data_IF_141276858577
#
_entry.id   IF_141276858577
#
_cell.length_a   1.000
_cell.length_b   1.000
_cell.length_c   1.000
_cell.angle_alpha   90.00
_cell.angle_beta   90.00
_cell.angle_gamma   90.00
#
_symmetry.space_group_name_H-M   'P 1'
#
loop_
_entity.id
_entity.type
_entity.pdbx_description
1 polymer ?
#
# COMPACT_ATOMS: atom_id res chain seq x y z
N UNK A 1 30.64 15.15 -24.00
CA UNK A 1 30.29 14.20 -23.05
C UNK A 1 28.70 13.66 -23.09
N UNK A 2 27.91 12.97 -23.21
CA UNK A 2 26.55 12.67 -23.35
C UNK A 2 26.05 12.20 -22.10
N UNK A 3 25.51 13.21 -21.26
CA UNK A 3 24.37 13.04 -20.06
C UNK A 3 23.91 12.58 -20.68
N UNK A 4 23.10 10.87 -20.97
CA UNK A 4 22.04 10.00 -21.22
C UNK A 4 22.48 9.26 -20.04
N UNK A 5 21.34 10.13 -18.90
CA UNK A 5 21.25 9.17 -17.92
C UNK A 5 19.94 8.64 -17.70
N UNK A 6 20.31 7.00 -18.34
CA UNK A 6 19.24 6.56 -18.35
C UNK A 6 18.59 6.07 -17.05
N UNK A 7 16.76 6.66 -17.83
CA UNK A 7 16.04 6.45 -16.72
C UNK A 7 15.47 4.90 -17.15
N UNK A 8 15.49 4.99 -15.37
CA UNK A 8 14.92 4.26 -15.00
C UNK A 8 14.00 3.13 -15.82
N UNK A 9 13.87 2.19 -16.38
CA UNK A 9 12.87 1.32 -17.27
C UNK A 9 11.68 1.48 -16.59
N UNK A 10 10.74 1.49 -17.34
CA UNK A 10 9.23 1.40 -16.57
C UNK A 10 9.48 -0.06 -16.61
N UNK A 11 8.57 -0.68 -15.33
CA UNK A 11 8.08 -2.44 -15.17
C UNK A 11 7.49 -2.43 -15.85
N UNK A 12 7.76 -3.79 -17.23
CA UNK A 12 6.70 -4.07 -17.80
C UNK A 12 5.51 -4.80 -17.30
N UNK A 13 4.42 -5.46 -17.87
CA UNK A 13 3.64 -6.25 -17.21
C UNK A 13 4.05 -7.77 -17.01
N UNK A 14 5.31 -8.79 -17.67
CA UNK A 14 5.81 -9.67 -17.67
C UNK A 14 6.87 -9.43 -16.56
N UNK A 15 7.32 -8.64 -16.51
CA UNK A 15 8.43 -8.07 -15.08
C UNK A 15 7.55 -8.29 -13.75
N UNK A 16 6.31 -7.16 -13.76
CA UNK A 16 5.28 -7.27 -12.71
C UNK A 16 4.50 -8.79 -12.53
N UNK A 17 4.44 -9.86 -13.55
CA UNK A 17 4.05 -11.23 -13.17
C UNK A 17 4.94 -11.71 -12.24
N UNK A 18 6.55 -11.78 -12.85
CA UNK A 18 7.42 -12.71 -12.47
C UNK A 18 7.53 -11.75 -11.01
N UNK A 19 7.37 -10.76 -10.62
CA UNK A 19 7.68 -10.23 -9.27
C UNK A 19 6.59 -10.64 -8.68
N UNK A 20 5.11 -10.76 -9.21
CA UNK A 20 4.48 -10.93 -8.18
C UNK A 20 4.14 -12.90 -7.46
N UNK A 21 4.70 -13.79 -8.74
CA UNK A 21 4.77 -15.06 -8.44
C UNK A 21 6.10 -15.20 -7.61
N UNK A 22 7.13 -14.70 -7.83
CA UNK A 22 8.35 -14.38 -6.68
C UNK A 22 7.77 -14.44 -5.30
N UNK A 23 6.84 -12.90 -4.58
CA UNK A 23 6.07 -12.55 -3.99
C UNK A 23 5.55 -13.81 -3.30
N UNK A 24 4.98 -14.30 -4.00
CA UNK A 24 3.69 -15.51 -3.78
C UNK A 24 4.69 -16.37 -2.45
N UNK A 25 5.64 -16.64 -2.97
CA UNK A 25 6.64 -17.53 -2.03
C UNK A 25 7.07 -17.26 -0.68
N UNK A 26 7.26 -15.70 -0.15
CA UNK A 26 7.20 -14.99 0.49
C UNK A 26 6.59 -14.35 0.85
N UNK A 27 5.05 -14.65 0.89
CA UNK A 27 3.94 -14.03 1.13
C UNK A 27 3.54 -13.89 2.74
N UNK A 28 4.26 -15.09 3.52
CA UNK A 28 4.31 -15.39 5.24
C UNK A 28 5.23 -14.64 5.66
N UNK A 29 6.26 -14.15 5.49
CA UNK A 29 7.33 -13.20 5.69
C UNK A 29 7.21 -11.71 5.94
N UNK A 30 6.86 -11.47 4.49
CA UNK A 30 6.48 -10.16 4.07
C UNK A 30 5.07 -9.14 4.48
N UNK A 31 4.17 -10.32 4.58
CA UNK A 31 2.95 -9.45 5.18
C UNK A 31 2.44 -9.83 6.61
N UNK A 32 3.08 -10.79 7.11
CA UNK A 32 2.91 -11.09 8.35
C UNK A 32 3.91 -10.35 9.30
N UNK A 33 3.14 -10.25 10.76
CA UNK A 33 3.95 -9.49 11.94
C UNK A 33 5.67 -10.30 12.29
N UNK A 34 6.60 -10.26 11.47
CA UNK A 34 7.83 -10.85 11.29
C UNK A 34 8.88 -10.09 11.88
N UNK A 35 9.92 -10.44 12.40
CA UNK A 35 10.99 -9.82 12.86
C UNK A 35 11.11 -8.91 11.54
N UNK A 36 11.84 -7.16 11.77
CA UNK A 36 12.21 -6.62 10.95
C UNK A 36 12.99 -7.31 10.10
N UNK A 37 14.29 -7.77 10.66
CA UNK A 37 15.62 -8.68 9.88
C UNK A 37 15.26 -9.52 8.84
N UNK A 38 14.21 -10.72 9.33
CA UNK A 38 13.60 -11.36 8.68
C UNK A 38 13.28 -10.69 7.31
N UNK A 39 12.47 -9.55 7.63
CA UNK A 39 11.52 -9.35 6.75
C UNK A 39 12.52 -8.03 5.45
N UNK A 40 13.78 -7.78 6.19
CA UNK A 40 15.01 -7.33 5.07
C UNK A 40 15.56 -8.54 4.25
N UNK A 41 16.12 -9.71 5.10
CA UNK A 41 16.29 -10.81 4.48
C UNK A 41 15.61 -11.18 3.39
N UNK A 42 14.06 -11.69 3.73
CA UNK A 42 13.22 -12.06 2.35
C UNK A 42 13.30 -11.15 1.40
N UNK A 43 13.09 -9.82 1.47
CA UNK A 43 13.17 -9.04 0.28
C UNK A 43 14.97 -8.56 -0.37
N UNK A 44 15.96 -9.39 0.47
CA UNK A 44 17.15 -9.08 -0.34
C UNK A 44 17.31 -10.70 -1.26
N UNK A 45 16.99 -12.15 -0.65
CA UNK A 45 16.73 -13.32 -1.35
C UNK A 45 15.42 -12.98 -2.85
N UNK A 46 14.09 -11.88 -2.56
CA UNK A 46 13.74 -11.50 -3.67
C UNK A 46 13.88 -10.97 -4.65
N UNK A 47 15.03 -9.91 -4.27
CA UNK A 47 15.52 -8.97 -5.37
C UNK A 47 16.45 -9.53 -6.14
N UNK A 48 17.23 -10.60 -5.24
CA UNK A 48 18.53 -11.59 -5.90
C UNK A 48 17.79 -12.81 -6.94
N UNK A 49 16.69 -13.53 -6.71
CA UNK A 49 15.77 -14.32 -7.27
C UNK A 49 15.09 -13.81 -8.92
N UNK A 50 14.77 -12.52 -8.05
CA UNK A 50 14.10 -11.62 -9.57
C UNK A 50 14.89 -11.11 -10.60
N UNK A 51 16.41 -10.34 -9.98
CA UNK A 51 17.47 -9.99 -10.94
C UNK A 51 18.11 -11.33 -11.50
N UNK A 52 18.40 -12.32 -10.74
CA UNK A 52 18.29 -13.53 -11.36
C UNK A 52 17.50 -14.28 -13.01
N UNK A 53 16.45 -13.61 -12.88
CA UNK A 53 15.54 -14.12 -14.02
C UNK A 53 16.47 -13.77 -15.29
N UNK A 54 15.56 -14.46 -16.53
CA UNK A 54 16.40 -14.07 -17.90
C UNK A 54 15.33 -13.28 -17.65
N UNK A 55 14.24 -13.34 -17.70
CA UNK A 55 13.18 -12.46 -17.97
C UNK A 55 13.77 -10.83 -17.85
N UNK A 56 14.75 -10.64 -16.76
CA UNK A 56 15.16 -9.27 -16.69
C UNK A 56 16.03 -8.66 -17.23
N UNK A 57 15.58 -7.49 -17.96
CA UNK A 57 17.04 -7.31 -18.57
C UNK A 57 17.72 -5.80 -18.01
N UNK A 58 17.18 -5.02 -16.64
CA UNK A 58 17.58 -4.33 -16.23
C UNK A 58 17.66 -4.51 -14.37
N UNK A 59 18.73 -5.02 -13.74
CA UNK A 59 18.53 -4.55 -12.11
C UNK A 59 17.84 -4.10 -11.50
N UNK A 60 17.70 -4.40 -10.51
CA UNK A 60 16.58 -3.58 -9.86
C UNK A 60 17.02 -3.81 -8.79
N UNK A 61 16.81 -2.69 -7.36
CA UNK A 61 17.23 -2.48 -6.06
C UNK A 61 15.98 -2.98 -5.51
N UNK A 62 16.46 -2.98 -4.19
CA UNK A 62 15.26 -3.85 -2.95
C UNK A 62 14.28 -2.71 -2.65
N UNK A 63 14.75 -1.24 -2.98
CA UNK A 63 13.94 0.04 -2.61
C UNK A 63 12.85 -0.32 -3.84
N UNK A 64 13.46 -0.24 -5.41
CA UNK A 64 12.87 -0.18 -6.13
C UNK A 64 11.56 -1.15 -6.05
N UNK A 65 12.24 -2.37 -5.95
CA UNK A 65 10.67 -3.61 -5.48
C UNK A 65 10.35 -3.20 -4.63
N UNK A 66 10.12 -2.79 -2.92
CA UNK A 66 9.56 -2.40 -2.42
C UNK A 66 8.54 -1.38 -2.95
N UNK A 67 8.78 -0.37 -3.50
CA UNK A 67 8.02 0.76 -4.22
C UNK A 67 6.90 0.02 -5.28
N UNK A 68 7.62 -1.13 -6.14
CA UNK A 68 6.20 -1.56 -6.90
C UNK A 68 5.66 -2.39 -5.96
N UNK A 69 5.55 -2.76 -5.06
CA UNK A 69 5.31 -3.50 -4.07
C UNK A 69 3.70 -2.65 -3.49
N UNK A 70 4.63 -1.45 -3.05
CA UNK A 70 3.57 -0.17 -2.21
C UNK A 70 2.80 0.05 -3.28
N UNK A 71 3.01 0.63 -4.53
CA UNK A 71 2.59 0.98 -5.71
C UNK A 71 1.40 -0.32 -6.30
N UNK A 72 1.71 -1.65 -6.21
CA UNK A 72 0.48 -2.32 -6.83
C UNK A 72 -0.69 -2.73 -6.07
N UNK A 73 -0.38 -2.44 -4.47
CA UNK A 73 -1.36 -2.09 -3.23
C UNK A 73 -2.04 -1.10 -3.27
N UNK A 74 -1.46 0.01 -3.81
CA UNK A 74 -2.44 1.50 -3.20
C UNK A 74 -3.27 1.47 -4.95
N UNK A 75 -2.65 0.90 -5.96
CA UNK A 75 -3.40 1.24 -7.14
C UNK A 75 -4.65 0.33 -6.51
N UNK A 76 -4.65 -0.85 -6.37
CA UNK A 76 -5.68 -1.56 -6.12
C UNK A 76 -6.81 -1.10 -5.12
N UNK A 77 -6.48 0.21 -4.10
CA UNK A 77 -7.16 0.09 -2.90
C UNK A 77 -7.60 1.42 -3.64
N UNK A 78 -6.90 2.76 -4.09
CA UNK A 78 -7.72 3.41 -5.18
C UNK A 78 -8.65 2.84 -6.12
N UNK A 79 -8.63 1.70 -6.91
CA UNK A 79 -9.52 1.20 -7.68
C UNK A 79 -10.70 1.00 -6.80
N UNK A 80 -10.62 0.31 -5.61
CA UNK A 80 -11.38 0.00 -5.20
C UNK A 80 -12.80 1.58 -4.39
N UNK A 81 -11.48 2.20 -3.74
CA UNK A 81 -12.30 3.59 -3.10
C UNK A 81 -12.99 4.32 -4.22
N UNK A 82 -12.20 4.83 -5.65
CA UNK A 82 -13.21 5.10 -6.95
C UNK A 82 -14.77 4.21 -7.02
N UNK A 83 -14.45 2.99 -7.10
CA UNK A 83 -15.93 2.24 -7.35
C UNK A 83 -17.04 2.26 -5.95
N UNK A 84 -16.45 2.39 -4.72
CA UNK A 84 -17.43 3.28 -3.59
C UNK A 84 -17.82 4.35 -4.01
N UNK A 85 -16.82 5.24 -3.89
CA UNK A 85 -17.64 6.43 -4.18
C UNK A 85 -18.40 6.51 -5.26
N UNK A 86 -18.35 5.96 -6.43
CA UNK A 86 -19.07 6.02 -7.84
C UNK A 86 -20.08 5.58 -6.89
N UNK A 87 -20.26 4.45 -6.49
CA UNK A 87 -21.64 3.68 -6.02
C UNK A 87 -22.26 4.72 -5.00
N UNK A 88 -21.59 5.38 -4.03
CA UNK A 88 -22.23 6.64 -3.27
C UNK A 88 -22.94 7.81 -4.02
N UNK A 89 -22.03 8.12 -5.27
CA UNK A 89 -22.53 9.22 -5.50
C UNK A 89 -23.48 9.41 -6.36
N UNK A 90 -24.16 8.21 -7.04
CA UNK A 90 -25.40 7.89 -7.49
C UNK A 90 -26.88 7.93 -7.23
N UNK A 91 -27.38 8.85 -7.04
CA UNK A 91 -28.78 9.53 -6.60
C UNK A 91 -29.78 8.84 -8.10
N UNK A 92 -29.74 7.18 -8.05
CA UNK A 92 -30.27 6.97 -9.82
C UNK A 92 -30.11 6.98 -9.98
N UNK A 93 -28.62 5.92 -10.85
CA UNK A 93 -28.42 5.39 -12.46
C UNK A 93 -26.99 4.49 -12.45
N UNK A 94 -27.59 3.55 -13.12
CA UNK A 94 -26.46 2.37 -13.78
C UNK A 94 -25.21 2.02 -12.86
N UNK A 95 -25.62 0.57 -12.96
CA UNK A 95 -24.57 -0.13 -11.68
C UNK A 95 -23.50 -0.05 -12.41
N UNK A 96 -22.03 0.45 -11.51
CA UNK A 96 -20.96 0.02 -12.28
C UNK A 96 -20.39 -1.17 -12.19
N UNK A 97 -19.75 -1.76 -12.84
CA UNK A 97 -19.42 -2.85 -12.75
C UNK A 97 -18.31 -3.13 -12.11
N UNK A 98 -18.56 -4.10 -10.73
CA UNK A 98 -17.76 -4.42 -9.59
C UNK A 98 -16.26 -4.13 -10.31
N UNK A 99 -15.17 -3.71 -9.39
CA UNK A 99 -13.55 -3.32 -9.59
C UNK A 99 -13.25 -5.12 -9.69
N UNK A 100 -12.56 -5.41 -10.95
CA UNK A 100 -11.74 -6.65 -10.87
C UNK A 100 -10.68 -6.61 -9.98
N UNK A 101 -10.09 -7.22 -9.41
CA UNK A 101 -10.01 -7.24 -7.91
C UNK A 101 -8.44 -8.28 -8.62
N UNK A 102 -7.38 -8.19 -8.99
CA UNK A 102 -5.94 -9.20 -9.45
C UNK A 102 -5.80 -10.00 -8.45
N UNK A 103 -6.36 -11.15 -9.04
CA UNK A 103 -6.26 -12.36 -8.29
C UNK A 103 -4.96 -12.47 -7.65
N UNK A 104 -3.63 -12.50 -8.42
CA UNK A 104 -2.21 -13.07 -7.88
C UNK A 104 -2.06 -11.71 -6.51
N UNK A 105 -2.45 -10.52 -6.77
CA UNK A 105 -2.39 -9.78 -5.63
C UNK A 105 -3.36 -9.87 -4.71
N UNK A 106 -4.30 -10.50 -4.74
CA UNK A 106 -5.47 -11.03 -3.58
C UNK A 106 -4.89 -11.97 -2.81
N UNK A 107 -4.05 -12.92 -3.32
CA UNK A 107 -3.60 -14.52 -2.93
C UNK A 107 -2.22 -14.10 -2.12
N UNK A 108 -1.45 -12.78 -2.28
CA UNK A 108 -0.40 -12.58 -1.54
C UNK A 108 -0.87 -11.59 -0.46
N UNK A 109 -1.46 -10.88 -0.93
CA UNK A 109 -2.19 -9.77 0.00
C UNK A 109 -3.83 -9.66 0.43
N UNK A 110 -4.54 -10.80 1.13
CA UNK A 110 -5.75 -10.73 1.48
C UNK A 110 -6.50 -9.73 1.99
N UNK A 111 -5.69 -9.01 2.67
CA UNK A 111 -6.19 -8.07 3.69
C UNK A 111 -6.41 -6.97 3.54
N UNK A 112 -5.73 -6.36 2.32
CA UNK A 112 -5.62 -5.29 1.21
C UNK A 112 -6.97 -4.73 1.09
N UNK A 113 -8.13 -6.04 1.16
CA UNK A 113 -9.57 -5.37 1.11
C UNK A 113 -10.32 -5.29 2.55
N UNK A 114 -9.48 -5.58 3.66
CA UNK A 114 -10.01 -5.37 5.00
C UNK A 114 -10.54 -3.85 5.11
N UNK A 115 -11.66 -3.26 5.20
CA UNK A 115 -11.37 -1.96 5.27
C UNK A 115 -10.61 -1.49 7.10
N UNK A 116 -9.76 -1.45 7.31
CA UNK A 116 -8.88 -1.12 8.74
C UNK A 116 -8.29 0.11 8.14
N UNK A 117 -9.74 1.54 9.04
CA UNK A 117 -8.68 2.42 8.79
C UNK A 117 -7.00 2.51 8.94
N UNK A 118 -6.38 3.13 8.01
CA UNK A 118 -4.59 3.28 7.76
C UNK A 118 -4.72 3.97 9.77
N UNK A 119 -3.93 3.21 10.34
CA UNK A 119 -3.93 3.20 11.76
C UNK A 119 -2.41 4.00 11.52
N UNK A 120 -1.90 4.97 11.47
CA UNK A 120 -0.53 5.89 11.49
C UNK A 120 0.03 5.40 12.43
N UNK A 121 0.79 4.31 13.24
CA UNK A 121 1.77 4.27 14.41
C UNK A 121 2.69 5.09 13.73
N UNK A 122 3.21 5.95 14.12
CA UNK A 122 4.44 6.63 14.28
C UNK A 122 4.82 7.06 15.28
N UNK A 123 5.71 6.69 16.61
CA UNK A 123 6.08 7.30 17.07
C UNK A 123 6.24 8.58 17.68
N UNK A 124 5.21 10.02 18.01
CA UNK A 124 5.20 10.88 17.66
C UNK A 124 6.20 11.38 18.92
N UNK A 125 6.26 12.40 18.55
CA UNK A 125 7.22 12.97 19.85
C UNK A 125 6.41 13.97 20.83
N UNK A 126 5.94 14.42 21.95
CA UNK A 126 4.90 15.21 22.30
C UNK A 126 4.31 16.69 21.68
N UNK A 127 5.53 16.79 21.31
CA UNK A 127 5.51 17.95 20.67
C UNK A 127 4.87 18.30 18.91
N UNK A 128 5.47 17.20 17.98
CA UNK A 128 4.23 16.73 16.93
C UNK A 128 2.62 16.33 17.65
N UNK A 129 2.33 15.53 18.08
CA UNK A 129 1.51 15.12 19.17
C UNK A 129 0.31 16.48 19.09
N UNK A 130 1.06 17.19 19.82
CA UNK A 130 0.47 18.71 20.49
C UNK A 130 -0.01 19.64 18.89
N UNK A 131 0.39 19.74 18.04
CA UNK A 131 0.45 19.88 16.46
C UNK A 131 -0.92 19.77 15.73
N UNK A 132 -0.51 18.32 15.73
CA UNK A 132 -1.97 17.65 14.92
C UNK A 132 -3.29 17.62 16.02
N UNK A 133 -2.92 17.84 17.69
CA UNK A 133 -4.35 18.37 18.20
C UNK A 133 -5.21 18.69 17.69
N UNK A 134 -4.26 20.19 17.80
CA UNK A 134 -4.83 21.65 17.58
C UNK A 134 -5.41 21.58 15.63
N UNK A 135 -4.36 21.29 15.06
CA UNK A 135 -4.79 20.42 13.50
C UNK A 135 -6.54 19.82 13.42
N UNK A 136 -6.48 18.97 14.12
CA UNK A 136 -7.89 18.32 14.46
C UNK A 136 -9.08 18.64 14.87
N UNK A 137 -8.46 19.73 15.58
CA UNK A 137 -9.37 20.42 16.47
C UNK A 137 -9.94 21.53 15.78
N UNK A 138 -9.36 22.08 15.17
CA UNK A 138 -9.56 23.35 14.10
C UNK A 138 -10.26 22.61 12.71
N UNK A 139 -10.73 21.68 12.56
CA UNK A 139 -11.03 20.49 11.94
C UNK A 139 -12.62 19.99 12.30
N UNK A 140 -12.54 19.71 13.65
CA UNK A 140 -13.81 19.34 14.52
C UNK A 140 -13.94 17.78 14.37
N UNK A 141 -12.41 17.39 13.94
CA UNK A 141 -12.32 15.99 13.78
C UNK A 141 -11.56 15.38 15.42
N UNK A 142 -12.27 14.45 15.54
CA UNK A 142 -12.13 13.53 17.80
C UNK A 142 -10.72 12.73 17.27
N UNK A 143 -9.96 12.90 18.41
CA UNK A 143 -8.60 11.97 18.55
C UNK A 143 -9.09 11.32 19.85
N UNK A 144 -8.93 9.66 19.80
CA UNK A 144 -9.15 8.90 20.52
C UNK A 144 -7.82 7.95 21.09
N UNK A 145 -7.75 7.27 22.46
CA UNK A 145 -6.33 7.15 22.92
C UNK A 145 -6.98 5.81 23.35
N UNK A 146 -6.16 4.65 22.95
CA UNK A 146 -6.35 3.09 23.61
C UNK A 146 -5.17 3.07 23.35
N UNK A 147 -4.93 1.71 24.59
CA UNK A 147 -3.86 1.17 24.66
C UNK A 147 -2.66 1.38 24.30
N UNK A 148 -2.25 2.93 24.64
CA UNK A 148 -0.61 3.55 24.00
C UNK A 148 -0.75 4.29 22.59
N UNK A 149 -1.90 3.83 21.89
CA UNK A 149 -1.16 3.89 20.22
C UNK A 149 -3.11 5.23 19.77
N UNK A 150 -2.38 6.25 19.56
CA UNK A 150 -3.38 7.25 19.18
C UNK A 150 -4.18 6.29 18.09
N UNK A 151 -5.23 7.00 18.26
CA UNK A 151 -6.12 6.30 17.02
C UNK A 151 -7.40 7.59 16.77
N UNK A 152 -7.19 8.23 15.33
CA UNK A 152 -7.86 9.13 14.60
C UNK A 152 -8.66 9.24 13.61
N UNK A 153 -10.04 9.06 14.10
CA UNK A 153 -11.49 9.50 13.41
C UNK A 153 -11.70 10.45 12.74
N UNK A 154 -12.51 10.36 11.31
CA UNK A 154 -13.31 11.35 10.75
C UNK A 154 -14.83 11.02 11.45
N UNK A 155 -15.40 11.64 11.83
CA UNK A 155 -16.36 11.74 12.24
C UNK A 155 -16.98 12.50 10.85
N UNK A 156 -17.37 12.05 9.92
CA UNK A 156 -18.86 12.45 9.09
C UNK A 156 -19.99 12.95 9.92
N UNK A 157 -19.81 14.46 10.20
CA UNK A 157 -20.98 14.54 11.00
C UNK A 157 -22.75 14.09 9.85
N UNK A 158 -23.70 13.44 10.60
CA UNK A 158 -24.89 12.23 9.85
C UNK A 158 -25.68 13.76 10.58
N UNK A 159 -25.53 14.78 9.55
CA UNK A 159 -26.61 15.94 10.16
C UNK A 159 -27.99 15.36 10.23
N UNK A 160 -28.59 14.54 10.59
CA UNK A 160 -30.06 14.69 10.77
C UNK A 160 -30.96 16.06 10.98
#
# INVERSE_FOLDING_TARGET
MDKNKNKAKHFTSLERKLFLDILTRYKHIIENFSALKSKDEAWLDITKEYNASQLIIQERSVQQLRKLWTNLKQNQRDALTKEKQARMATGRGLSITSVEIDPDISVIAPDLMKTEPTIYSSNFDSKEIEGIYNIFNKLNLTVLYFNGNFIFYVLYSIII
#
